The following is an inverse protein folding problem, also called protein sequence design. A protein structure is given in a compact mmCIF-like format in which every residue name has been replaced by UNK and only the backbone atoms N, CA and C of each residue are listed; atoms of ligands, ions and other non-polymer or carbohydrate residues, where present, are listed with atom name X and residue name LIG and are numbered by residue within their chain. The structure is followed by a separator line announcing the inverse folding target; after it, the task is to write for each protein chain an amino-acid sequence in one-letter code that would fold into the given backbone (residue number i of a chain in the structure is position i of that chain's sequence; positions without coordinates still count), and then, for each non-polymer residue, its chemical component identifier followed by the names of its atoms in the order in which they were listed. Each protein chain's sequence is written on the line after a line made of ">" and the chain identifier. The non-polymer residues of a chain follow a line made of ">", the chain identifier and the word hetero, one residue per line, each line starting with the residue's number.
data_IF_074260456592
#
_entry.id   IF_074260456592
#
_cell.length_a   1.000
_cell.length_b   1.000
_cell.length_c   1.000
_cell.angle_alpha   90.00
_cell.angle_beta   90.00
_cell.angle_gamma   90.00
#
_symmetry.space_group_name_H-M   'P 1'
#
loop_
_entity.id
_entity.type
_entity.pdbx_description
1 polymer ?
#
# COMPACT_ATOMS: atom_id res chain seq x y z
N UNK A 1 35.05 -23.74 33.39
CA UNK A 1 34.88 -23.73 32.30
C UNK A 1 33.22 -23.20 31.96
N UNK A 2 33.28 -21.92 31.00
CA UNK A 2 32.01 -21.60 30.59
C UNK A 2 31.97 -22.32 29.53
N UNK A 3 30.73 -22.95 29.48
CA UNK A 3 30.21 -23.65 28.12
C UNK A 3 30.05 -22.66 27.43
N UNK A 4 30.30 -23.23 25.73
CA UNK A 4 30.63 -22.77 24.40
C UNK A 4 29.52 -21.96 24.09
N UNK A 5 28.28 -22.47 24.54
CA UNK A 5 26.74 -21.47 24.69
C UNK A 5 26.72 -20.46 25.74
N UNK A 6 27.15 -20.38 26.69
CA UNK A 6 27.03 -19.34 28.02
C UNK A 6 27.78 -18.20 27.04
N UNK A 7 29.53 -18.26 26.41
CA UNK A 7 30.00 -17.70 25.71
C UNK A 7 29.52 -17.09 24.33
N UNK A 8 28.45 -18.24 23.45
CA UNK A 8 27.78 -17.58 22.65
C UNK A 8 26.72 -16.66 22.95
N UNK A 9 25.87 -16.66 23.76
CA UNK A 9 24.92 -15.93 24.58
C UNK A 9 25.34 -14.77 25.31
N UNK A 10 26.54 -14.42 26.12
CA UNK A 10 27.15 -13.20 26.02
C UNK A 10 27.53 -12.54 25.07
N UNK A 11 27.83 -12.77 24.28
CA UNK A 11 28.35 -12.16 22.86
C UNK A 11 27.00 -11.78 22.10
N UNK A 12 25.74 -12.30 21.93
CA UNK A 12 24.64 -11.90 21.66
C UNK A 12 24.26 -10.93 22.36
N UNK A 13 24.17 -10.71 23.76
CA UNK A 13 23.54 -9.74 24.79
C UNK A 13 24.39 -8.54 24.63
N UNK A 14 25.64 -8.64 24.59
CA UNK A 14 26.73 -7.33 24.47
C UNK A 14 26.14 -6.63 22.99
N UNK A 15 25.58 -7.73 22.03
CA UNK A 15 25.82 -7.02 20.89
C UNK A 15 24.65 -6.15 20.90
N UNK A 16 23.36 -6.75 21.61
CA UNK A 16 21.67 -6.21 21.87
C UNK A 16 22.14 -4.63 22.48
N UNK A 17 22.79 -5.12 23.64
CA UNK A 17 23.25 -3.31 24.06
C UNK A 17 23.87 -2.48 23.30
N UNK A 18 24.74 -2.72 22.72
CA UNK A 18 25.29 -2.27 20.99
C UNK A 18 24.40 -1.62 20.27
N UNK A 19 23.99 -2.10 19.86
CA UNK A 19 22.60 -2.13 18.76
C UNK A 19 21.28 -0.87 19.68
N UNK A 20 20.83 -1.33 20.93
CA UNK A 20 20.64 0.08 21.74
C UNK A 20 21.09 1.31 21.77
N UNK A 21 22.08 1.35 22.01
CA UNK A 21 23.08 2.71 22.11
C UNK A 21 23.24 3.23 20.70
N UNK A 22 22.75 2.39 19.85
CA UNK A 22 22.87 3.08 17.96
C UNK A 22 24.08 2.52 17.10
N UNK A 23 24.75 1.62 17.82
CA UNK A 23 25.66 0.19 16.94
C UNK A 23 25.66 0.27 15.47
N UNK A 24 26.13 -0.08 15.29
CA UNK A 24 26.05 -0.59 13.67
C UNK A 24 26.71 -1.18 12.85
N UNK A 25 27.58 -1.97 13.73
CA UNK A 25 28.84 -3.06 14.12
C UNK A 25 27.97 -4.66 13.46
N UNK A 26 28.11 -5.09 12.14
CA UNK A 26 27.80 -6.57 11.81
C UNK A 26 27.60 -7.87 12.79
N UNK A 27 26.76 -8.36 13.08
CA UNK A 27 27.20 -9.61 13.94
C UNK A 27 28.83 -10.25 13.85
N UNK A 28 28.78 -10.76 12.64
CA UNK A 28 30.36 -11.47 12.05
C UNK A 28 31.28 -10.56 12.62
N UNK A 29 31.59 -9.48 12.52
CA UNK A 29 32.36 -8.29 13.17
C UNK A 29 32.48 -8.06 14.40
N UNK A 30 31.38 -8.88 15.45
CA UNK A 30 31.25 -8.36 16.45
C UNK A 30 32.21 -9.18 17.88
N UNK A 31 32.84 -8.78 18.67
CA UNK A 31 33.68 -9.42 19.34
C UNK A 31 33.29 -9.22 20.97
N UNK A 32 32.02 -8.41 21.41
CA UNK A 32 32.12 -8.27 22.64
C UNK A 32 31.48 -8.89 23.42
N UNK A 33 31.66 -9.14 24.81
CA UNK A 33 31.11 -9.97 25.93
C UNK A 33 30.11 -9.53 26.84
N UNK A 34 28.87 -9.79 27.36
CA UNK A 34 28.23 -8.58 28.02
C UNK A 34 27.36 -10.11 28.96
N UNK A 35 26.62 -9.59 29.75
CA UNK A 35 25.87 -10.24 30.98
C UNK A 35 24.17 -10.39 30.56
N UNK A 36 23.56 -11.56 30.15
CA UNK A 36 22.95 -11.71 29.96
C UNK A 36 21.69 -10.69 30.81
N UNK A 37 20.72 -9.39 30.21
CA UNK A 37 19.96 -8.73 30.52
C UNK A 37 18.61 -9.02 30.67
N UNK A 38 18.16 -10.38 30.36
CA UNK A 38 16.83 -10.92 29.84
C UNK A 38 16.20 -12.24 29.49
N UNK A 39 15.27 -12.79 29.40
CA UNK A 39 14.63 -14.26 29.37
C UNK A 39 15.06 -14.86 27.80
N UNK A 40 14.92 -14.21 27.15
CA UNK A 40 14.48 -14.53 25.61
C UNK A 40 15.31 -13.36 24.92
N UNK A 41 16.41 -13.64 23.92
CA UNK A 41 16.80 -13.24 22.95
C UNK A 41 16.45 -12.68 21.56
N UNK A 42 16.03 -11.58 21.29
CA UNK A 42 15.22 -10.89 20.14
C UNK A 42 15.79 -11.83 18.89
N UNK A 43 15.31 -12.02 18.13
CA UNK A 43 15.82 -12.97 17.05
C UNK A 43 16.71 -11.78 16.11
N UNK A 44 17.28 -12.86 15.01
CA UNK A 44 18.44 -12.06 13.98
C UNK A 44 18.13 -11.36 13.26
N UNK A 45 15.99 -11.41 12.96
CA UNK A 45 15.31 -10.32 12.01
C UNK A 45 15.49 -8.56 12.98
N UNK A 46 15.02 -9.15 14.03
CA UNK A 46 15.46 -7.73 14.95
C UNK A 46 15.83 -6.94 15.52
N UNK A 47 17.24 -7.88 15.19
CA UNK A 47 18.71 -7.36 15.54
C UNK A 47 18.86 -6.09 14.16
N UNK A 48 19.37 -7.41 13.33
CA UNK A 48 19.50 -6.95 12.08
C UNK A 48 18.45 -5.67 11.13
N UNK A 49 17.50 -5.40 11.48
CA UNK A 49 16.25 -4.15 11.79
C UNK A 49 17.01 -3.27 12.27
N UNK A 50 17.49 -3.40 13.38
CA UNK A 50 17.81 -2.33 14.75
C UNK A 50 18.88 -1.59 14.17
N UNK A 51 19.74 -2.48 13.60
CA UNK A 51 21.11 -2.32 13.51
C UNK A 51 21.35 -1.54 11.59
N UNK A 52 20.23 -1.62 11.02
CA UNK A 52 20.08 -1.07 9.81
C UNK A 52 19.41 0.34 9.67
N UNK A 53 18.14 0.34 11.16
CA UNK A 53 17.44 1.86 11.44
C UNK A 53 19.02 2.66 11.66
N UNK A 54 19.79 2.02 12.72
CA UNK A 54 20.64 2.86 13.01
C UNK A 54 21.62 3.55 11.79
N UNK A 55 22.19 2.50 10.78
CA UNK A 55 22.74 3.36 9.65
C UNK A 55 22.14 4.40 8.79
N UNK A 56 20.71 3.93 9.05
CA UNK A 56 20.02 5.35 8.48
C UNK A 56 19.51 6.33 8.99
N UNK A 57 19.73 6.01 10.57
CA UNK A 57 19.65 7.50 11.41
C UNK A 57 19.47 6.54 12.67
N UNK A 58 19.49 7.62 14.29
CA UNK A 58 19.05 7.36 15.42
C UNK A 58 17.70 7.08 15.51
N UNK A 59 17.08 5.99 15.77
CA UNK A 59 16.15 5.79 16.48
C UNK A 59 15.60 6.02 17.85
N UNK A 60 14.23 6.43 17.57
CA UNK A 60 14.37 6.25 19.27
C UNK A 60 14.29 5.36 20.33
N UNK A 61 14.41 5.55 21.36
CA UNK A 61 14.25 4.50 22.35
C UNK A 61 12.65 3.73 22.46
N UNK A 62 11.77 4.39 22.03
CA UNK A 62 10.57 3.80 21.55
C UNK A 62 10.52 3.15 20.56
N UNK A 63 10.78 3.59 19.69
CA UNK A 63 11.10 2.46 18.65
C UNK A 63 11.90 1.67 18.59
N UNK A 64 13.22 1.50 18.80
CA UNK A 64 14.06 0.94 19.20
C UNK A 64 13.55 -0.49 19.85
N UNK A 65 12.63 -0.19 21.09
CA UNK A 65 12.06 -0.92 21.96
C UNK A 65 10.63 -1.84 21.01
N UNK A 66 9.99 -1.20 20.14
CA UNK A 66 9.20 -1.82 19.35
C UNK A 66 9.92 -3.00 18.82
N UNK A 67 10.72 -2.39 17.72
CA UNK A 67 11.60 -3.28 17.08
C UNK A 67 12.07 -4.86 17.39
N UNK A 68 12.36 -4.18 18.59
CA UNK A 68 13.13 -5.74 19.70
C UNK A 68 11.81 -6.57 20.25
N UNK A 69 10.49 -5.97 20.57
CA UNK A 69 9.23 -6.51 20.84
C UNK A 69 8.43 -7.32 19.53
N UNK A 70 8.94 -7.01 17.97
CA UNK A 70 7.88 -7.38 17.00
C UNK A 70 8.19 -8.58 16.85
N UNK A 71 7.36 -9.58 16.72
CA UNK A 71 7.32 -10.92 16.01
C UNK A 71 6.77 -10.87 14.81
N UNK A 72 7.22 -11.39 13.45
CA UNK A 72 7.35 -10.97 12.28
C UNK A 72 5.67 -11.88 11.79
N UNK A 73 4.84 -11.36 11.04
CA UNK A 73 3.75 -11.95 10.57
C UNK A 73 3.97 -12.86 9.65
N UNK A 74 3.41 -13.93 9.81
CA UNK A 74 3.28 -15.37 9.22
C UNK A 74 3.15 -16.28 10.12
N UNK A 75 2.32 -17.04 9.37
CA UNK A 75 2.48 -18.98 10.18
C UNK A 75 3.15 -19.56 10.33
N UNK A 76 3.32 -20.40 11.13
CA UNK A 76 4.72 -21.23 11.62
C UNK A 76 5.95 -20.92 11.30
N UNK A 77 6.56 -18.99 11.22
CA UNK A 77 7.98 -19.06 10.73
C UNK A 77 8.36 -18.26 12.24
N UNK A 78 8.85 -18.95 13.21
CA UNK A 78 9.40 -18.20 14.44
C UNK A 78 10.77 -17.55 13.69
N UNK A 79 10.98 -16.61 14.74
CA UNK A 79 12.31 -15.85 14.59
C UNK A 79 13.55 -16.31 14.73
N UNK A 80 14.72 -16.38 13.97
CA UNK A 80 15.80 -17.03 13.43
C UNK A 80 17.25 -16.47 14.71
N UNK A 81 17.33 -17.92 15.03
CA UNK A 81 18.45 -17.49 16.06
C UNK A 81 19.89 -17.20 15.04
N UNK A 82 21.12 -16.35 16.13
CA UNK A 82 21.94 -16.03 16.09
C UNK A 82 22.90 -17.11 15.71
N UNK A 83 23.86 -17.25 14.61
CA UNK A 83 25.03 -18.25 14.69
C UNK A 83 25.74 -18.04 15.63
N UNK A 84 26.28 -19.38 16.42
CA UNK A 84 26.87 -19.21 17.37
C UNK A 84 26.59 -18.25 18.42
N UNK A 85 24.93 -18.27 18.90
CA UNK A 85 24.51 -17.91 20.16
C UNK A 85 23.87 -18.97 20.45
N UNK A 86 23.15 -19.90 19.62
CA UNK A 86 21.79 -20.44 20.04
C UNK A 86 22.97 -21.80 19.06
N UNK A 87 22.53 -23.10 20.34
CA UNK A 87 23.21 -24.56 19.43
C UNK A 87 22.09 -24.78 18.07
N UNK A 88 22.74 -25.73 17.34
CA UNK A 88 22.35 -25.97 16.02
C UNK A 88 20.59 -26.90 16.71
N UNK A 89 19.74 -26.50 16.42
CA UNK A 89 18.54 -27.86 16.92
C UNK A 89 18.61 -28.75 15.55
N UNK A 90 18.28 -29.55 15.84
CA UNK A 90 17.91 -30.72 14.74
C UNK A 90 16.23 -30.25 14.07
N UNK A 91 15.35 -29.42 14.48
CA UNK A 91 13.97 -29.05 14.33
C UNK A 91 13.72 -27.47 14.31
N UNK A 92 13.40 -26.75 13.38
CA UNK A 92 13.70 -25.23 12.84
C UNK A 92 14.46 -25.45 12.13
N UNK A 93 14.12 -23.38 11.63
CA UNK A 93 15.58 -23.37 10.91
C UNK A 93 16.74 -23.16 11.80
N UNK A 94 18.04 -23.10 10.70
CA UNK A 94 19.18 -23.44 11.56
C UNK A 94 19.17 -21.68 11.79
N UNK A 95 20.25 -21.79 13.19
CA UNK A 95 20.88 -19.91 13.06
C UNK A 95 21.61 -19.20 11.83
N UNK A 96 21.19 -18.12 12.06
CA UNK A 96 21.90 -17.45 10.88
C UNK A 96 22.62 -16.15 11.02
N UNK A 97 23.64 -15.99 9.97
CA UNK A 97 24.15 -14.27 10.71
C UNK A 97 22.99 -13.35 9.94
N UNK A 98 22.57 -12.12 10.83
CA UNK A 98 21.75 -11.68 10.60
C UNK A 98 22.13 -10.30 9.58
N UNK A 99 23.43 -10.51 9.13
CA UNK A 99 23.71 -9.86 7.83
C UNK A 99 23.34 -10.45 6.33
N UNK A 100 23.28 -11.83 6.51
CA UNK A 100 22.93 -12.45 5.18
C UNK A 100 21.40 -13.23 5.10
N UNK A 101 20.49 -12.17 5.92
CA UNK A 101 19.11 -12.24 5.69
C UNK A 101 18.67 -12.14 4.80
N UNK A 102 17.43 -12.57 3.87
CA UNK A 102 16.74 -12.01 2.67
C UNK A 102 16.07 -10.44 3.47
N UNK A 103 16.57 -9.80 2.28
CA UNK A 103 14.93 -8.12 2.63
C UNK A 103 13.85 -8.61 3.04
N UNK A 104 13.39 -9.63 2.45
CA UNK A 104 12.20 -10.06 2.69
C UNK A 104 11.51 -10.38 3.93
N UNK A 105 12.31 -11.04 5.08
CA UNK A 105 12.31 -11.22 6.28
C UNK A 105 12.49 -9.90 7.22
N UNK A 106 12.52 -8.78 6.83
CA UNK A 106 13.09 -7.80 7.80
C UNK A 106 12.19 -6.79 6.98
N UNK A 107 11.32 -7.06 5.62
CA UNK A 107 9.99 -6.11 5.03
C UNK A 107 9.04 -6.85 5.66
N UNK A 108 8.87 -8.34 6.46
CA UNK A 108 7.34 -8.94 7.61
C UNK A 108 7.75 -8.42 8.42
N UNK A 109 9.19 -7.83 9.21
CA UNK A 109 9.12 -7.32 10.59
C UNK A 109 8.29 -5.44 10.62
N UNK A 110 8.99 -4.92 9.85
CA UNK A 110 8.79 -3.60 9.60
C UNK A 110 7.40 -3.75 8.85
N UNK A 111 6.77 -4.45 8.20
CA UNK A 111 5.20 -3.64 7.84
C UNK A 111 4.64 -4.42 8.59
N UNK A 112 4.62 -4.99 9.71
CA UNK A 112 3.90 -4.95 11.28
C UNK A 112 4.15 -3.93 11.79
N UNK A 113 5.31 -3.36 12.33
CA UNK A 113 5.29 -2.15 12.47
C UNK A 113 4.78 -1.18 12.20
N UNK A 114 4.98 -0.68 10.95
CA UNK A 114 3.92 0.22 10.02
C UNK A 114 2.55 -0.02 10.12
N UNK A 115 1.99 -0.80 9.94
CA UNK A 115 0.32 -1.45 10.28
C UNK A 115 0.22 -0.47 11.77
N UNK A 116 0.68 -1.52 12.62
CA UNK A 116 0.51 -1.01 13.98
C UNK A 116 0.58 0.82 14.05
N UNK A 117 1.31 1.37 13.68
CA UNK A 117 1.92 2.97 13.12
C UNK A 117 0.38 3.50 12.42
N UNK A 118 -0.21 2.83 11.79
CA UNK A 118 -1.19 3.08 11.04
C UNK A 118 -2.29 2.70 11.29
N UNK A 119 -2.71 1.71 12.10
CA UNK A 119 -3.83 1.50 13.11
C UNK A 119 -3.87 2.87 14.45
N UNK A 120 -2.90 3.43 14.62
CA UNK A 120 -2.90 4.00 15.62
C UNK A 120 -3.28 5.82 15.35
N UNK A 121 -2.90 5.61 14.08
CA UNK A 121 -3.44 7.06 13.30
C UNK A 121 -5.01 7.24 13.69
N UNK A 122 -5.36 8.44 14.59
CA UNK A 122 -6.84 8.62 14.96
C UNK A 122 -8.04 8.50 13.15
N UNK A 123 -9.30 8.44 13.43
CA UNK A 123 -9.76 8.37 12.43
C UNK A 123 -9.99 9.68 12.15
N UNK A 124 -9.98 10.06 10.74
CA UNK A 124 -10.14 11.18 10.00
C UNK A 124 -11.38 11.49 10.43
N UNK A 125 -12.00 12.80 10.73
CA UNK A 125 -13.39 13.03 11.13
C UNK A 125 -14.03 12.90 9.71
N UNK A 126 -15.34 12.60 10.07
CA UNK A 126 -16.41 12.22 9.14
C UNK A 126 -15.96 13.71 7.84
N UNK A 127 -16.05 12.69 6.77
CA UNK A 127 -15.78 14.23 5.48
C UNK A 127 -17.05 14.60 5.59
N UNK A 128 -16.61 15.71 4.17
CA UNK A 128 -17.69 17.05 4.94
C UNK A 128 -19.16 16.24 4.15
N UNK A 129 -18.91 15.43 2.99
CA UNK A 129 -20.15 14.67 2.36
C UNK A 129 -21.06 13.99 3.69
N UNK A 130 -19.97 13.51 4.37
CA UNK A 130 -21.08 12.65 5.72
C UNK A 130 -22.04 13.82 6.57
N UNK A 131 -21.15 14.91 6.88
CA UNK A 131 -21.59 16.11 7.25
C UNK A 131 -23.02 16.49 6.72
N UNK A 132 -22.45 16.76 5.48
CA UNK A 132 -23.88 17.39 4.48
C UNK A 132 -24.51 16.32 4.45
N UNK A 133 -24.49 15.46 4.65
CA UNK A 133 -25.56 13.94 4.55
C UNK A 133 -26.41 14.12 6.15
N UNK A 134 -25.82 13.95 7.15
CA UNK A 134 -26.28 14.01 8.63
C UNK A 134 -26.89 15.73 8.90
N UNK A 135 -26.66 16.67 7.99
CA UNK A 135 -27.43 18.04 8.32
C UNK A 135 -28.69 18.29 7.54
N UNK A 136 -29.13 16.89 7.17
CA UNK A 136 -30.46 16.97 6.90
C UNK A 136 -31.06 18.37 5.64
N UNK A 137 -30.41 18.95 5.33
CA UNK A 137 -30.75 20.39 4.39
C UNK A 137 -31.67 19.68 2.99
N UNK A 138 -33.03 19.84 2.86
CA UNK A 138 -34.02 20.10 1.66
C UNK A 138 -32.66 20.67 0.29
N UNK A 139 -32.26 21.85 0.83
CA UNK A 139 -31.58 22.34 -0.36
C UNK A 139 -30.30 21.66 -0.66
N UNK A 140 -30.02 20.40 -0.59
CA UNK A 140 -28.44 20.17 -0.26
C UNK A 140 -29.00 19.14 -1.17
N UNK A 141 -29.87 18.72 -1.71
CA UNK A 141 -30.41 17.72 -2.59
C UNK A 141 -31.45 18.34 -3.77
N UNK A 142 -31.19 19.47 -4.31
CA UNK A 142 -31.65 20.44 -5.26
C UNK A 142 -30.74 20.83 -6.09
N UNK A 143 -29.11 20.73 -5.68
CA UNK A 143 -28.28 21.56 -6.16
C UNK A 143 -26.96 20.31 -6.25
N UNK A 144 -26.80 18.70 -6.56
CA UNK A 144 -26.01 17.91 -6.28
C UNK A 144 -25.92 17.93 -8.02
N UNK A 145 -24.58 17.96 -8.37
CA UNK A 145 -23.92 17.48 -9.61
C UNK A 145 -24.19 16.33 -10.00
N UNK A 146 -25.47 16.11 -10.78
CA UNK A 146 -25.91 14.98 -11.75
C UNK A 146 -25.01 13.65 -12.42
N UNK A 147 -23.61 13.42 -11.49
CA UNK A 147 -22.73 12.25 -12.48
C UNK A 147 -22.21 11.03 -11.20
N UNK A 148 -21.46 10.42 -11.76
CA UNK A 148 -20.64 9.00 -11.48
C UNK A 148 -19.99 8.83 -11.89
N UNK A 149 -18.74 8.81 -11.21
CA UNK A 149 -17.17 8.29 -11.54
C UNK A 149 -17.51 6.57 -11.27
N UNK A 150 -17.01 6.38 -12.40
CA UNK A 150 -16.75 4.98 -12.48
C UNK A 150 -15.44 4.27 -13.35
N UNK A 151 -15.02 2.97 -13.65
CA UNK A 151 -14.08 2.51 -14.55
C UNK A 151 -12.58 2.65 -13.87
N UNK A 152 -11.83 3.18 -14.31
CA UNK A 152 -10.32 3.03 -13.64
C UNK A 152 -10.31 3.27 -12.38
N UNK A 153 -9.98 2.54 -11.00
CA UNK A 153 -10.29 3.07 -9.82
C UNK A 153 -9.45 4.00 -9.08
N UNK A 154 -8.48 3.94 -9.49
CA UNK A 154 -7.18 4.56 -9.08
C UNK A 154 -7.71 6.36 -9.28
N UNK A 155 -7.67 6.87 -10.88
CA UNK A 155 -8.23 7.72 -11.28
C UNK A 155 -9.37 8.06 -11.06
N UNK A 156 -10.55 7.22 -10.72
CA UNK A 156 -11.94 7.96 -10.49
C UNK A 156 -11.90 8.11 -9.32
N UNK A 157 -11.63 7.80 -8.30
CA UNK A 157 -10.64 7.79 -6.61
C UNK A 157 -10.45 8.94 -6.81
N UNK A 158 -8.76 9.36 -6.95
CA UNK A 158 -8.16 10.82 -6.95
C UNK A 158 -9.43 11.43 -7.51
N UNK A 159 -10.07 12.10 -8.80
CA UNK A 159 -10.76 12.77 -9.04
C UNK A 159 -11.95 12.90 -8.19
N UNK A 160 -12.65 11.66 -7.56
CA UNK A 160 -13.53 11.86 -6.27
C UNK A 160 -13.63 12.76 -5.36
N UNK A 161 -11.71 12.17 -4.52
CA UNK A 161 -11.69 13.14 -3.15
C UNK A 161 -11.08 14.46 -3.64
N UNK A 162 -10.85 15.07 -4.92
CA UNK A 162 -10.64 16.40 -5.10
C UNK A 162 -12.01 16.95 -5.57
N UNK A 163 -12.89 16.30 -6.11
CA UNK A 163 -14.18 17.12 -6.42
C UNK A 163 -14.90 17.13 -5.04
N UNK A 164 -15.27 16.29 -4.06
CA UNK A 164 -15.49 15.90 -2.61
C UNK A 164 -15.03 17.25 -1.83
N UNK A 165 -13.43 17.36 -1.92
CA UNK A 165 -12.97 18.41 -0.84
C UNK A 165 -13.60 19.71 -1.52
N UNK A 166 -13.75 19.87 -2.94
CA UNK A 166 -14.19 20.98 -3.73
C UNK A 166 -16.31 21.32 -3.14
N UNK A 167 -16.63 20.91 -2.47
CA UNK A 167 -18.01 20.50 -2.12
C UNK A 167 -19.04 20.36 -3.30
N UNK A 168 -18.27 19.08 -4.02
CA UNK A 168 -19.08 18.81 -5.49
C UNK A 168 -18.81 17.49 -5.41
N UNK A 169 -19.45 16.22 -4.56
CA UNK A 169 -19.80 15.21 -4.66
C UNK A 169 -20.11 14.28 -5.45
N UNK A 170 -19.78 13.45 -6.14
CA UNK A 170 -20.41 12.75 -6.93
C UNK A 170 -21.83 11.49 -6.16
N UNK A 171 -23.09 11.90 -7.49
CA UNK A 171 -24.31 11.50 -6.99
C UNK A 171 -25.53 12.26 -7.63
N UNK A 172 -26.51 12.13 -6.90
CA UNK A 172 -27.55 12.51 -7.37
C UNK A 172 -29.56 11.40 -7.57
N UNK A 173 -30.17 11.41 -7.56
CA UNK A 173 -31.26 10.88 -7.95
C UNK A 173 -31.17 10.14 -9.47
N UNK A 174 -30.36 11.27 -10.29
CA UNK A 174 -30.44 10.30 -11.70
C UNK A 174 -28.88 11.08 -12.50
N UNK A 175 -27.72 10.04 -12.07
CA UNK A 175 -26.84 10.59 -12.50
C UNK A 175 -25.91 10.10 -14.31
N UNK A 176 -25.44 10.93 -14.94
CA UNK A 176 -24.47 10.94 -16.18
C UNK A 176 -23.26 10.52 -15.57
N UNK A 177 -23.32 8.68 -15.87
CA UNK A 177 -22.11 7.74 -15.41
C UNK A 177 -20.77 7.84 -16.46
N UNK A 178 -20.11 8.60 -15.93
CA UNK A 178 -18.50 8.54 -16.96
C UNK A 178 -17.87 7.48 -16.22
N UNK A 179 -17.41 6.79 -17.27
CA UNK A 179 -16.49 5.28 -17.13
C UNK A 179 -15.21 5.72 -17.71
N UNK A 180 -14.31 5.83 -16.70
CA UNK A 180 -13.21 6.62 -16.80
C UNK A 180 -12.09 5.39 -17.23
N UNK A 181 -11.01 5.67 -18.32
CA UNK A 181 -10.18 5.02 -18.81
C UNK A 181 -9.10 5.95 -19.42
N UNK A 182 -8.33 4.83 -20.31
CA UNK A 182 -7.11 5.21 -20.60
C UNK A 182 -6.24 4.27 -21.82
N UNK A 183 -5.13 4.32 -22.25
CA UNK A 183 -4.26 3.05 -22.46
C UNK A 183 -4.43 1.94 -21.82
N UNK A 184 -4.71 0.82 -22.19
CA UNK A 184 -4.54 -0.62 -21.25
C UNK A 184 -3.53 -0.63 -20.73
N UNK A 185 -2.15 -0.58 -21.35
CA UNK A 185 -0.99 -0.33 -19.97
C UNK A 185 -1.14 0.24 -18.71
N UNK A 186 -1.73 1.35 -18.87
CA UNK A 186 -2.13 2.64 -17.26
C UNK A 186 -2.89 2.04 -16.93
N UNK A 187 -4.26 1.62 -17.50
CA UNK A 187 -5.53 1.03 -16.57
C UNK A 187 -5.23 -0.25 -15.69
N UNK A 188 -4.22 -1.39 -16.35
CA UNK A 188 -3.75 -2.67 -15.69
C UNK A 188 -2.96 -2.01 -14.68
N UNK A 189 -1.97 -1.05 -14.67
CA UNK A 189 -0.96 -0.26 -13.71
C UNK A 189 -2.06 0.15 -12.66
N UNK A 190 -2.78 0.77 -13.09
CA UNK A 190 -4.04 1.82 -12.38
C UNK A 190 -4.87 0.75 -10.93
N UNK A 191 -5.14 0.07 -12.08
CA UNK A 191 -5.86 -1.51 -11.25
C UNK A 191 -4.98 -2.13 -10.19
N UNK A 192 -3.62 -2.47 -10.55
CA UNK A 192 -3.35 -2.90 -9.77
C UNK A 192 -2.74 -2.15 -8.32
N UNK A 193 -2.72 -1.24 -8.49
CA UNK A 193 -2.28 -0.05 -7.77
C UNK A 193 -3.37 0.28 -6.52
N UNK A 194 -4.40 0.10 -7.31
CA UNK A 194 -5.79 0.41 -6.35
C UNK A 194 -5.95 -0.87 -5.81
N UNK A 195 -5.61 -2.13 -6.13
CA UNK A 195 -5.58 -3.26 -5.05
C UNK A 195 -4.52 -3.30 -4.02
N UNK A 196 -3.46 -3.01 -4.25
CA UNK A 196 -2.29 -2.70 -3.52
C UNK A 196 -2.78 -1.48 -2.28
N UNK A 197 -3.40 -0.62 -2.55
CA UNK A 197 -3.95 0.17 -1.08
C UNK A 197 -5.15 -0.32 -0.64
N UNK A 198 -5.70 -1.76 -0.87
CA UNK A 198 -6.79 -2.08 -0.44
C UNK A 198 -6.40 -3.29 0.89
N UNK A 199 -7.27 -3.61 1.94
CA UNK A 199 -7.15 -4.60 2.56
C UNK A 199 -8.20 -6.05 2.53
N UNK A 200 -8.83 -6.08 1.56
CA UNK A 200 -9.85 -7.19 1.35
C UNK A 200 -9.09 -8.24 0.85
N UNK A 201 -8.57 -8.40 1.19
CA UNK A 201 -7.43 -10.04 0.46
C UNK A 201 -6.49 -10.15 -0.13
N UNK A 202 -5.34 -11.01 -0.01
CA UNK A 202 -4.02 -11.22 -0.70
C UNK A 202 -4.29 -10.71 -2.15
N UNK A 203 -3.33 -9.72 -2.30
CA UNK A 203 -2.82 -9.20 -3.77
C UNK A 203 -1.55 -10.00 -3.83
N UNK A 204 -1.70 -10.63 -5.22
CA UNK A 204 -0.55 -10.93 -5.64
C UNK A 204 0.57 -10.29 -5.97
N UNK A 205 1.59 -10.49 -6.24
CA UNK A 205 3.14 -9.67 -6.72
C UNK A 205 2.84 -9.05 -7.71
N UNK A 206 3.55 -7.78 -8.77
CA UNK A 206 2.97 -7.50 -9.83
C UNK A 206 2.90 -8.68 -11.16
N UNK A 207 3.89 -9.43 -11.46
CA UNK A 207 4.53 -10.42 -12.01
C UNK A 207 3.27 -11.31 -12.37
N UNK A 208 2.91 -12.24 -11.22
CA UNK A 208 2.04 -13.51 -10.79
C UNK A 208 0.33 -12.58 -11.53
N UNK A 209 0.25 -11.52 -10.61
CA UNK A 209 -0.87 -10.94 -11.43
C UNK A 209 -0.99 -10.66 -12.80
N UNK A 210 -0.25 -9.79 -13.51
CA UNK A 210 -0.43 -9.55 -15.06
C UNK A 210 0.12 -10.92 -15.63
N UNK A 211 0.56 -11.93 -15.02
CA UNK A 211 0.45 -13.37 -16.21
C UNK A 211 -0.83 -13.55 -16.06
N UNK A 212 -1.26 -13.89 -14.56
CA UNK A 212 -3.03 -14.44 -14.71
C UNK A 212 -3.75 -13.87 -15.54
N UNK A 213 -3.76 -12.62 -15.52
CA UNK A 213 -4.46 -11.53 -16.67
C UNK A 213 -4.46 -12.32 -17.78
N UNK A 214 -2.92 -11.81 -18.16
CA UNK A 214 -2.47 -12.24 -20.12
C UNK A 214 -3.22 -13.56 -20.25
N UNK A 215 -2.80 -14.78 -19.11
CA UNK A 215 -3.37 -16.16 -19.72
C UNK A 215 -5.00 -16.20 -19.55
N UNK A 216 -5.49 -15.52 -18.46
CA UNK A 216 -6.72 -15.52 -18.75
C UNK A 216 -7.74 -14.87 -19.45
N UNK A 217 -6.85 -14.14 -20.13
CA UNK A 217 -7.31 -13.13 -21.41
C UNK A 217 -8.61 -12.01 -20.78
N UNK A 218 -8.72 -12.31 -19.62
CA UNK A 218 -9.79 -11.76 -18.63
C UNK A 218 -9.21 -10.06 -18.00
N UNK A 219 -9.96 -8.94 -18.25
CA UNK A 219 -9.59 -7.64 -17.55
C UNK A 219 -10.63 -7.53 -16.64
N UNK A 220 -10.19 -6.74 -15.78
CA UNK A 220 -10.71 -6.61 -14.11
C UNK A 220 -11.73 -5.46 -14.25
N UNK A 221 -12.45 -5.07 -13.77
CA UNK A 221 -13.80 -4.60 -14.27
C UNK A 221 -12.96 -2.76 -14.21
N UNK A 222 -12.19 -2.54 -13.43
CA UNK A 222 -11.45 -1.50 -13.27
C UNK A 222 -10.87 -1.33 -14.65
N UNK A 223 -9.91 -2.31 -15.42
CA UNK A 223 -8.88 -2.06 -16.81
C UNK A 223 -10.13 -2.20 -18.09
N UNK A 224 -11.53 -2.27 -17.78
CA UNK A 224 -12.76 -2.56 -18.68
C UNK A 224 -13.46 -1.68 -18.64
N UNK A 225 -13.17 -0.58 -19.38
CA UNK A 225 -14.14 0.57 -19.48
C UNK A 225 -15.51 0.22 -20.54
N UNK A 226 -15.23 -0.98 -21.21
CA UNK A 226 -16.67 -1.33 -22.11
C UNK A 226 -17.31 -2.23 -21.48
N UNK A 227 -16.84 -3.47 -20.38
CA UNK A 227 -17.44 -3.95 -19.72
C UNK A 227 -18.38 -3.10 -18.60
N UNK A 228 -17.45 -2.21 -18.20
CA UNK A 228 -18.17 -1.25 -16.80
C UNK A 228 -19.53 -0.27 -17.74
N UNK A 229 -19.22 0.34 -18.44
CA UNK A 229 -20.04 0.69 -19.73
C UNK A 229 -21.76 0.17 -19.99
N UNK A 230 -21.34 -1.36 -20.42
CA UNK A 230 -22.10 -2.28 -21.12
C UNK A 230 -23.43 -2.53 -19.91
N UNK A 231 -22.33 -2.80 -18.18
CA UNK A 231 -22.97 -2.56 -17.01
C UNK A 231 -24.30 -1.74 -16.71
N UNK A 232 -23.41 -0.42 -17.21
CA UNK A 232 -24.22 0.81 -16.05
C UNK A 232 -25.58 1.30 -17.85
N UNK A 233 -25.39 1.00 -18.65
CA UNK A 233 -26.32 0.92 -19.75
C UNK A 233 -27.35 0.03 -19.63
N UNK A 234 -27.19 -1.13 -19.11
CA UNK A 234 -28.35 -1.78 -18.72
C UNK A 234 -28.89 -1.11 -17.29
N UNK A 235 -28.55 -0.78 -16.81
CA UNK A 235 -29.15 0.16 -15.51
C UNK A 235 -29.50 1.31 -15.38
N UNK A 236 -29.28 2.47 -16.16
CA UNK A 236 -29.53 3.94 -16.28
C UNK A 236 -29.53 4.18 -17.70
N UNK A 237 -29.74 3.21 -19.12
CA UNK A 237 -29.92 3.79 -20.53
C UNK A 237 -28.69 4.04 -20.99
N UNK A 238 -27.95 3.90 -22.07
CA UNK A 238 -27.16 4.59 -23.30
C UNK A 238 -26.88 5.73 -23.20
N UNK A 239 -28.19 6.40 -22.90
CA UNK A 239 -27.87 8.01 -23.11
C UNK A 239 -27.20 9.10 -22.13
N UNK A 240 -27.14 8.13 -20.73
CA UNK A 240 -26.46 8.47 -19.50
C UNK A 240 -25.16 7.67 -19.23
N UNK A 241 -24.86 7.20 -20.32
CA UNK A 241 -23.10 6.71 -20.21
C UNK A 241 -22.13 7.47 -20.86
N UNK A 242 -21.34 7.74 -20.91
CA UNK A 242 -20.20 8.41 -21.67
C UNK A 242 -18.84 7.84 -20.99
N UNK A 243 -18.10 7.11 -21.89
CA UNK A 243 -16.70 6.70 -22.13
C UNK A 243 -15.83 7.57 -22.35
N UNK A 244 -15.21 8.32 -21.00
CA UNK A 244 -14.36 9.30 -20.90
C UNK A 244 -12.60 8.88 -20.80
N UNK A 245 -11.87 8.25 -22.13
CA UNK A 245 -10.29 8.15 -21.96
C UNK A 245 -9.47 9.12 -22.10
N UNK A 246 -9.92 10.23 -22.44
CA UNK A 246 -8.89 11.54 -22.12
C UNK A 246 -9.05 12.59 -21.13
N UNK A 247 -7.99 12.19 -20.12
CA UNK A 247 -8.12 13.02 -18.59
C UNK A 247 -8.59 14.23 -18.50
N UNK A 248 -8.10 15.04 -19.47
CA UNK A 248 -8.01 16.39 -19.86
C UNK A 248 -10.03 17.09 -20.54
N UNK A 249 -10.74 16.35 -20.64
CA UNK A 249 -11.95 16.48 -20.98
C UNK A 249 -12.48 16.12 -20.03
N UNK A 250 -12.24 15.24 -18.79
CA UNK A 250 -12.97 15.35 -17.64
C UNK A 250 -13.29 16.73 -16.39
N UNK A 251 -12.37 17.31 -16.74
CA UNK A 251 -12.98 18.89 -15.62
C UNK A 251 -14.18 19.24 -16.17
N UNK A 252 -14.55 19.62 -18.22
CA UNK A 252 -15.83 19.84 -18.55
C UNK A 252 -16.82 19.40 -18.06
N UNK A 253 -16.39 17.51 -18.18
CA UNK A 253 -17.94 16.92 -17.14
C UNK A 253 -18.32 17.07 -16.73
N UNK A 254 -17.30 17.66 -15.60
CA UNK A 254 -17.90 18.10 -14.10
C UNK A 254 -18.18 19.16 -13.20
N UNK A 255 -17.86 20.03 -14.50
CA UNK A 255 -17.95 21.35 -14.20
C UNK A 255 -17.10 22.09 -13.59
N UNK A 256 -15.84 21.63 -13.21
CA UNK A 256 -14.81 22.06 -13.21
C UNK A 256 -13.46 22.63 -13.90
N UNK A 257 -12.62 23.50 -13.16
CA UNK A 257 -11.61 23.71 -14.04
C UNK A 257 -10.13 22.81 -14.34
N UNK A 258 -10.24 22.56 -13.53
CA UNK A 258 -9.27 21.19 -13.35
C UNK A 258 -9.25 20.04 -12.21
N UNK A 259 -8.68 19.43 -13.04
CA UNK A 259 -8.82 18.13 -11.74
C UNK A 259 -7.28 17.85 -11.73
N UNK A 260 -6.87 17.47 -10.24
CA UNK A 260 -5.48 16.98 -10.31
C UNK A 260 -5.21 15.71 -11.04
N UNK A 261 -4.29 15.02 -11.73
CA UNK A 261 -3.90 13.65 -11.90
C UNK A 261 -3.81 12.73 -11.21
N UNK A 262 -4.10 11.82 -11.44
CA UNK A 262 -3.65 10.14 -10.75
C UNK A 262 -2.73 10.71 -9.74
N UNK A 263 -2.51 10.29 -7.96
CA UNK A 263 -0.67 10.00 -7.90
C UNK A 263 -0.20 9.46 -8.70
N UNK A 264 0.81 9.71 -8.58
CA UNK A 264 1.97 8.76 -9.52
C UNK A 264 2.86 8.38 -8.10
N UNK A 265 3.18 6.72 -8.26
CA UNK A 265 4.18 5.97 -6.89
C UNK A 265 5.35 5.50 -7.75
N UNK A 266 6.34 5.62 -6.73
CA UNK A 266 7.59 4.54 -7.33
C UNK A 266 6.35 2.83 -7.44
N UNK A 267 7.48 1.76 -8.02
CA UNK A 267 6.79 0.59 -8.13
C UNK A 267 7.53 0.05 -6.73
N UNK A 268 8.07 0.57 -6.09
CA UNK A 268 8.47 -0.13 -4.69
C UNK A 268 7.50 0.51 -3.64
N UNK A 269 7.30 1.70 -3.62
CA UNK A 269 6.33 1.99 -3.13
C UNK A 269 4.65 1.45 -2.78
N UNK A 270 4.56 0.83 -4.48
CA UNK A 270 3.18 0.32 -4.03
C UNK A 270 3.20 -1.18 -3.94
N UNK A 271 4.49 -1.73 -4.09
CA UNK A 271 4.77 -3.10 -3.42
C UNK A 271 4.59 -2.90 -1.52
N UNK A 272 5.67 -1.88 -1.10
CA UNK A 272 5.30 -1.74 0.12
C UNK A 272 3.96 -1.41 0.42
N UNK A 273 2.87 -0.72 -0.15
CA UNK A 273 1.49 -0.26 0.45
C UNK A 273 0.86 -1.92 0.14
N UNK A 274 1.23 -2.67 -0.84
CA UNK A 274 0.28 -4.02 -0.80
C UNK A 274 0.71 -5.06 0.20
N UNK A 275 2.33 -5.09 0.70
CA UNK A 275 2.66 -5.71 2.05
C UNK A 275 2.13 -4.92 3.31
N UNK A 276 2.05 -3.84 3.52
CA UNK A 276 1.29 -3.54 4.82
C UNK A 276 -0.49 -3.62 4.44
N UNK A 277 -0.64 -3.53 3.37
CA UNK A 277 -2.21 -4.34 3.53
C UNK A 277 -2.66 -5.54 3.55
N UNK A 278 -1.74 -6.13 3.34
CA UNK A 278 -2.09 -7.37 4.14
C UNK A 278 -1.66 -7.84 5.83
N UNK A 279 -1.29 -6.87 6.47
CA UNK A 279 -0.89 -7.00 7.33
C UNK A 279 -2.20 -6.50 8.21
N UNK A 280 -1.93 -5.36 8.13
CA UNK A 280 -3.87 -4.08 7.88
C UNK A 280 -4.57 -4.89 7.79
N UNK A 281 -4.73 -5.28 6.68
CA UNK A 281 -6.55 -6.39 7.02
C UNK A 281 -6.75 -7.36 7.79
N UNK A 282 -5.88 -7.80 9.02
CA UNK A 282 -5.66 -8.41 10.10
C UNK A 282 -6.06 -7.56 11.09
N UNK A 283 -5.91 -6.23 11.71
CA UNK A 283 -6.28 -5.46 12.62
C UNK A 283 -7.39 -4.43 12.15
N UNK A 284 -7.87 -4.16 11.16
CA UNK A 284 -9.12 -3.41 10.47
C UNK A 284 -10.03 -3.84 9.36
N UNK A 285 -11.52 -3.72 9.61
CA UNK A 285 -11.84 -3.84 8.38
C UNK A 285 -11.86 -3.33 7.29
N UNK A 286 -12.08 -3.91 6.00
CA UNK A 286 -11.80 -3.55 4.93
C UNK A 286 -11.72 -2.28 4.24
N UNK A 287 -12.59 -1.53 4.82
CA UNK A 287 -13.06 -0.31 4.38
C UNK A 287 -12.28 0.93 5.11
N UNK A 288 -12.28 0.06 6.13
CA UNK A 288 -11.42 0.82 6.91
C UNK A 288 -9.63 0.92 6.73
N UNK A 289 -9.28 0.03 6.39
CA UNK A 289 -7.85 -0.38 5.69
C UNK A 289 -7.86 0.33 4.85
N UNK A 290 -8.69 0.14 3.86
CA UNK A 290 -8.65 1.54 2.34
C UNK A 290 -8.63 2.96 2.97
N UNK A 291 -9.39 3.25 3.52
CA UNK A 291 -9.44 4.58 3.91
C UNK A 291 -7.94 4.81 4.62
N UNK A 292 -7.36 4.47 5.87
CA UNK A 292 -5.86 4.18 6.23
C UNK A 292 -4.76 4.02 5.24
N UNK A 293 -4.83 3.32 4.36
CA UNK A 293 -3.47 3.10 2.92
C UNK A 293 -3.64 4.70 2.43
N UNK A 294 -5.02 4.87 1.96
CA UNK A 294 -5.41 5.85 1.28
C UNK A 294 -5.35 7.84 2.04
N UNK A 295 -5.29 7.51 3.01
CA UNK A 295 -5.29 9.22 3.62
C UNK A 295 -4.21 9.35 4.36
N UNK A 296 -3.79 8.40 5.11
CA UNK A 296 -2.49 7.89 6.33
C UNK A 296 -1.52 7.74 5.31
N UNK A 297 -1.36 6.72 4.37
CA UNK A 297 0.23 6.17 4.21
C UNK A 297 0.20 6.51 2.49
N UNK A 298 -0.54 6.84 2.16
CA UNK A 298 -0.31 7.32 0.34
C UNK A 298 0.53 8.56 0.45
N UNK A 299 0.18 9.54 1.53
CA UNK A 299 1.06 11.17 1.56
C UNK A 299 2.37 10.78 1.40
N UNK A 300 2.23 9.81 2.29
CA UNK A 300 3.67 9.57 3.17
C UNK A 300 4.79 8.82 2.07
N UNK A 301 4.08 8.31 1.00
CA UNK A 301 4.33 7.54 -0.22
C UNK A 301 4.97 8.24 -1.59
N UNK A 302 4.33 9.43 -1.65
CA UNK A 302 4.26 9.97 -3.40
C UNK A 302 5.74 10.87 -3.41
N UNK A 303 6.73 11.06 -2.58
CA UNK A 303 8.00 11.89 -2.72
C UNK A 303 8.58 10.21 -2.69
N UNK A 304 8.53 9.25 -2.62
CA UNK A 304 9.67 8.12 -2.12
C UNK A 304 9.75 7.87 -4.14
N UNK A 305 11.29 7.96 -3.94
CA UNK A 305 12.10 7.66 -5.37
C UNK A 305 11.93 6.20 -5.89
N UNK A 306 11.77 6.30 -7.22
CA UNK A 306 12.39 5.01 -8.02
C UNK A 306 11.15 4.76 -9.23
N UNK A 307 11.54 4.19 -10.10
CA UNK A 307 11.22 3.75 -10.91
C UNK A 307 9.59 3.26 -10.91
N UNK A 308 8.46 3.75 -12.54
CA UNK A 308 6.97 3.77 -12.42
C UNK A 308 7.29 2.44 -12.74
N UNK A 309 5.97 1.78 -12.29
CA UNK A 309 5.50 0.58 -12.90
C UNK A 309 4.78 0.54 -13.87
N UNK A 310 5.39 -0.33 -15.15
CA UNK A 310 4.98 -0.78 -16.13
C UNK A 310 4.38 -1.99 -16.69
N UNK A 311 3.86 -2.31 -18.13
CA UNK A 311 3.82 -3.90 -18.12
C UNK A 311 4.79 -4.31 -18.94
N UNK A 312 5.44 -5.74 -17.92
CA UNK A 312 6.50 -6.93 -18.50
C UNK A 312 7.00 -6.76 -20.22
N UNK A 313 7.56 -6.49 -20.89
CA UNK A 313 8.09 -6.56 -22.45
C UNK A 313 7.54 -7.62 -22.66
N UNK A 314 7.45 -8.62 -21.99
CA UNK A 314 6.92 -10.22 -22.59
C UNK A 314 5.46 -9.81 -22.91
N UNK A 315 4.89 -9.26 -22.42
CA UNK A 315 3.16 -8.67 -22.81
C UNK A 315 3.14 -7.88 -23.40
N UNK A 316 3.89 -7.08 -23.91
CA UNK A 316 3.79 -5.63 -25.06
C UNK A 316 2.49 -6.37 -25.86
N UNK A 317 3.07 -7.53 -26.61
CA UNK A 317 2.54 -7.84 -27.82
C UNK A 317 0.82 -8.37 -27.46
N UNK A 318 0.52 -8.80 -26.25
CA UNK A 318 -0.86 -9.01 -26.18
C UNK A 318 -1.47 -7.51 -25.65
N UNK A 319 -1.08 -6.66 -25.12
CA UNK A 319 -0.88 -5.45 -24.65
C UNK A 319 -1.69 -4.47 -25.92
N UNK A 320 -0.77 -4.85 -26.94
CA UNK A 320 -1.34 -3.77 -28.32
C UNK A 320 -2.41 -4.46 -28.88
N UNK A 321 -2.58 -5.84 -29.02
CA UNK A 321 -3.44 -6.69 -29.74
C UNK A 321 -5.16 -6.32 -28.87
N UNK A 322 -4.90 -6.28 -27.35
CA UNK A 322 -6.00 -6.43 -26.58
C UNK A 322 -6.24 -4.27 -26.80
N UNK A 323 -5.67 -3.85 -26.69
CA UNK A 323 -6.60 -2.67 -26.96
C UNK A 323 -6.74 -2.51 -28.23
N UNK A 324 -6.55 -2.86 -29.23
CA UNK A 324 -7.02 -2.58 -30.68
C UNK A 324 -8.50 -3.04 -30.61
N UNK A 325 -8.88 -4.31 -29.61
CA UNK A 325 -10.00 -5.19 -29.79
C UNK A 325 -10.11 -4.06 -28.85
N UNK A 326 -10.27 -3.69 -28.06
CA UNK A 326 -11.01 -3.17 -27.14
C UNK A 326 -11.21 -1.72 -27.91
N UNK A 327 -10.73 -0.84 -28.56
CA UNK A 327 -10.90 0.39 -29.62
C UNK A 327 -11.86 -0.26 -29.99
N UNK A 328 -11.81 -1.24 -31.07
CA UNK A 328 -13.24 -1.31 -32.11
C UNK A 328 -14.47 -1.63 -31.41
N UNK A 329 -14.28 -2.61 -30.19
CA UNK A 329 -15.76 -2.41 -29.53
C UNK A 329 -16.07 -1.72 -28.73
N UNK A 330 -15.25 -0.61 -28.58
CA UNK A 330 -15.89 0.73 -27.96
C UNK A 330 -16.29 1.54 -29.09
N UNK A 331 -16.45 1.62 -30.26
CA UNK A 331 -16.27 2.38 -31.66
C UNK A 331 -18.08 1.95 -32.08
N UNK A 332 -18.24 0.12 -31.83
CA UNK A 332 -19.40 -0.25 -32.17
C UNK A 332 -20.18 -0.32 -31.39
N UNK A 333 -20.41 -0.02 -29.83
CA UNK A 333 -21.42 0.19 -28.85
C UNK A 333 -21.95 1.16 -28.35
N UNK A 334 -22.20 2.01 -29.19
CA UNK A 334 -23.24 3.07 -29.72
C UNK A 334 -23.58 4.01 -28.24
N UNK A 335 -22.64 4.42 -27.85
CA UNK A 335 -22.63 5.09 -26.30
C UNK A 335 -21.72 6.39 -26.40
N UNK A 336 -21.24 7.56 -26.42
CA UNK A 336 -20.62 8.45 -26.52
C UNK A 336 -18.97 8.17 -25.86
N UNK A 337 -17.84 8.27 -26.59
CA UNK A 337 -16.55 8.23 -26.33
C UNK A 337 -16.14 9.63 -26.34
N UNK A 338 -15.47 10.17 -25.46
CA UNK A 338 -15.05 10.94 -24.75
C UNK A 338 -12.99 11.20 -25.18
N UNK A 339 -12.67 11.15 -26.00
CA UNK A 339 -11.36 11.38 -26.19
C UNK A 339 -11.02 12.05 -27.52
N UNK A 340 -9.62 13.46 -27.41
CA UNK A 340 -9.28 14.04 -28.27
C UNK A 340 -9.70 14.00 -29.63
N UNK A 341 -9.81 15.08 -30.30
CA UNK A 341 -10.36 15.61 -32.05
C UNK A 341 -11.18 14.04 -32.32
N UNK A 342 -12.87 14.70 -31.93
CA UNK A 342 -13.55 14.08 -32.62
C UNK A 342 -14.26 12.36 -31.84
N UNK A 343 -13.64 12.63 -30.45
CA UNK A 343 -14.35 11.79 -30.07
C UNK A 343 -13.82 9.98 -30.00
N UNK A 344 -12.51 9.76 -30.48
CA UNK A 344 -11.98 8.63 -30.91
C UNK A 344 -11.55 7.94 -29.70
N UNK A 345 -12.00 6.95 -30.18
CA UNK A 345 -11.64 5.71 -29.17
C UNK A 345 -10.43 5.21 -29.71
N UNK A 346 -9.27 6.26 -30.00
CA UNK A 346 -7.73 5.84 -30.37
C UNK A 346 -6.85 5.86 -28.84
N UNK A 347 -7.52 7.01 -28.03
CA UNK A 347 -6.64 7.10 -26.80
C UNK A 347 -7.05 6.04 -25.79
N UNK A 348 -7.29 4.90 -26.03
CA UNK A 348 -7.58 3.53 -25.60
C UNK A 348 -6.34 2.54 -26.40
N UNK A 349 -5.12 2.97 -27.19
CA UNK A 349 -4.15 2.29 -27.88
C UNK A 349 -3.16 2.38 -26.97
N UNK A 350 -2.42 1.49 -27.32
CA UNK A 350 -0.85 1.27 -26.61
C UNK A 350 -0.05 1.56 -27.99
N UNK A 351 0.55 1.94 -27.99
CA UNK A 351 1.65 1.94 -29.04
C UNK A 351 2.71 1.32 -28.82
N UNK A 352 3.31 0.55 -29.89
CA UNK A 352 4.57 -0.33 -29.27
C UNK A 352 5.89 0.30 -28.89
N UNK A 353 6.09 1.39 -29.64
CA UNK A 353 7.34 2.28 -29.66
C UNK A 353 7.30 2.77 -28.38
N UNK A 354 6.19 3.49 -27.64
CA UNK A 354 5.95 3.87 -26.37
C UNK A 354 6.50 2.89 -25.34
N UNK A 355 5.77 1.53 -25.51
CA UNK A 355 5.80 0.70 -24.49
C UNK A 355 7.31 0.01 -24.24
N UNK A 356 8.26 -0.19 -25.71
CA UNK A 356 9.52 -0.64 -25.34
C UNK A 356 10.38 0.60 -25.19
N UNK A 357 9.90 1.50 -24.97
CA UNK A 357 10.61 2.97 -24.32
C UNK A 357 10.22 3.04 -23.37
N UNK A 358 9.26 2.43 -22.29
CA UNK A 358 9.02 2.12 -21.34
C UNK A 358 10.17 1.52 -20.73
N UNK A 359 10.96 1.35 -19.79
CA UNK A 359 11.70 0.81 -19.16
C UNK A 359 10.70 0.85 -17.54
N UNK A 360 10.39 -0.67 -17.58
CA UNK A 360 9.19 -0.60 -16.35
C UNK A 360 9.81 -1.05 -15.14
N UNK A 361 9.66 -0.42 -14.31
CA UNK A 361 10.01 -0.39 -12.95
C UNK A 361 9.45 -1.88 -12.21
N UNK A 362 10.58 -2.86 -11.51
CA UNK A 362 9.40 -3.97 -10.56
C UNK A 362 10.01 -3.77 -9.23
N UNK A 363 9.52 -4.52 -8.72
CA UNK A 363 9.42 -4.22 -6.92
C UNK A 363 10.84 -4.54 -6.71
N UNK A 364 12.10 -4.06 -5.78
CA UNK A 364 12.92 -4.54 -5.26
C UNK A 364 13.32 -4.86 -4.10
N UNK A 365 13.38 -5.77 -3.37
CA UNK A 365 12.88 -5.92 -2.28
C UNK A 365 14.20 -5.18 -1.02
N UNK A 366 15.56 -4.62 -1.58
CA UNK A 366 15.96 -4.08 -0.83
C UNK A 366 15.76 -2.56 -0.78
N UNK A 367 14.90 -2.41 -2.29
CA UNK A 367 14.80 -0.63 -2.17
C UNK A 367 13.14 -0.63 -1.17
N UNK A 368 12.15 -1.28 -1.22
CA UNK A 368 10.91 -1.77 -0.51
C UNK A 368 11.94 -1.20 1.25
N UNK A 369 12.63 -2.19 1.22
CA UNK A 369 13.02 -2.18 2.64
C UNK A 369 13.30 -0.82 3.11
N UNK A 370 14.82 -0.55 2.21
CA UNK A 370 15.01 0.77 2.41
C UNK A 370 13.91 1.86 2.68
N UNK A 371 12.82 2.15 2.42
CA UNK A 371 11.65 2.46 2.14
C UNK A 371 10.95 2.66 3.09
N UNK A 372 10.88 1.50 3.94
CA UNK A 372 10.21 1.14 4.83
C UNK A 372 10.93 1.47 5.96
N UNK A 373 12.50 1.40 6.31
CA UNK A 373 13.13 1.95 7.22
C UNK A 373 12.99 3.23 6.96
N UNK A 374 13.04 4.04 6.20
CA UNK A 374 13.30 5.47 6.32
C UNK A 374 11.62 5.82 6.70
N UNK A 375 10.76 5.16 6.56
CA UNK A 375 9.27 5.87 6.89
C UNK A 375 8.81 5.35 8.48
N UNK A 376 9.63 4.65 9.39
CA UNK A 376 9.77 3.97 10.39
C UNK A 376 10.47 5.11 11.15
N UNK A 377 11.55 5.58 10.92
CA UNK A 377 12.60 6.82 11.21
C UNK A 377 11.68 8.10 11.28
N UNK A 378 10.79 8.38 9.97
CA UNK A 378 10.35 9.54 9.58
C UNK A 378 8.48 9.50 10.66
N UNK A 379 8.24 8.57 11.10
CA UNK A 379 7.29 8.55 12.44
C UNK A 379 7.95 9.29 13.70
N UNK A 380 6.56 10.60 13.84
CA UNK A 380 6.91 10.79 15.13
C UNK A 380 6.59 9.96 16.00
N UNK A 381 7.33 10.21 16.90
CA UNK A 381 7.85 9.53 18.18
C UNK A 381 6.01 9.71 19.04
N UNK A 382 5.93 8.37 19.25
CA UNK A 382 4.51 7.95 19.28
C UNK A 382 4.90 8.19 21.34
N UNK A 383 3.69 9.53 21.65
CA UNK A 383 3.70 9.81 22.50
C UNK A 383 2.69 8.16 23.64
N UNK A 384 3.40 7.42 24.65
CA UNK A 384 3.29 6.96 24.91
C UNK A 384 1.70 6.78 25.87
N UNK A 385 1.02 5.49 25.65
CA UNK A 385 -0.66 5.45 26.43
C UNK A 385 -0.10 6.10 27.66
N UNK A 386 -0.75 7.57 28.17
CA UNK A 386 -0.50 7.80 29.64
C UNK A 386 -1.48 6.61 30.56
N UNK A 387 -0.39 5.95 31.40
CA UNK A 387 -1.10 5.36 32.19
C UNK A 387 -1.78 5.77 33.17
N UNK A 388 -3.33 5.78 33.05
CA UNK A 388 -3.55 6.61 33.94
C UNK A 388 -4.28 5.94 35.52
N UNK A 389 -3.24 6.76 36.68
CA UNK A 389 -2.88 5.50 37.82
C UNK A 389 -4.45 4.99 38.59
N UNK A 390 -4.56 4.02 38.56
CA UNK A 390 -5.84 3.08 38.85
C UNK A 390 -5.75 3.91 40.61
N UNK A 391 -6.50 4.78 40.98
CA UNK A 391 -6.60 5.04 42.02
C UNK A 391 -7.02 3.70 43.09
N UNK A 392 -6.81 3.44 43.90
CA UNK A 392 -6.58 2.20 44.65
C UNK A 392 -7.98 3.44 45.99
N UNK A 393 -9.03 2.39 45.77
CA UNK A 393 -9.70 2.65 46.76
C UNK A 393 -9.92 1.25 48.03
N UNK A 394 -9.94 2.09 49.24
CA UNK A 394 -9.64 1.48 50.15
C UNK A 394 -10.85 0.70 50.31
N UNK A 395 -10.82 -0.64 50.84
CA UNK A 395 -12.04 -1.55 51.28
C UNK A 395 -12.22 -1.13 52.99
N UNK A 396 -13.39 -0.03 53.15
CA UNK A 396 -14.01 -0.16 55.06
C UNK A 396 -14.71 -1.29 55.08
N UNK A 397 -13.96 -2.15 56.16
CA UNK A 397 -14.55 -2.50 57.10
C UNK A 397 -15.73 -3.12 57.18
N UNK A 398 -16.65 -3.76 57.13
CA UNK A 398 -17.72 -4.39 57.58
C UNK A 398 -17.17 -4.69 59.66
N UNK A 399 -18.18 -3.90 60.23
CA UNK A 399 -18.39 -4.49 61.16
C UNK A 399 -20.37 -4.64 61.46
#
# INVERSE_FOLDING_TARGET
>A
MTSSDDAGQGRAWAWLEHLREGGTTPWAQWAGTGERTGRVLPGAQQLELLRRLNEAGRPDPGLARRVLAASAPGRGRPDLELVGAAPQSRFGPAPVDPADLPADELIRVTTSLLAEDLVAVPEPEPDLVTRWRRLGGHWGRLRRPHYRLVGDPWRADAARRHLVQRGRPPGGASPTVLVLGGDLAGMLTDLWTDRAFSTGGPVPTWRTWIDTVVESGRLGRGADPLASARRWTERVGPRRVRVVLDPAALPGLVGVRSLPPAPSLSVDAIDLARRIGGVLGLLVTPPRGREVLRQALLPRLLDAPGPRLGVPPEHHRWVVRRSRRLREDLRSAGYPVVGTVLGSADAVLDHPRRLATAQPGEPHEDRVLALAVRMLLDAAPHQAPHQTPHQTQPQEDLS
#
